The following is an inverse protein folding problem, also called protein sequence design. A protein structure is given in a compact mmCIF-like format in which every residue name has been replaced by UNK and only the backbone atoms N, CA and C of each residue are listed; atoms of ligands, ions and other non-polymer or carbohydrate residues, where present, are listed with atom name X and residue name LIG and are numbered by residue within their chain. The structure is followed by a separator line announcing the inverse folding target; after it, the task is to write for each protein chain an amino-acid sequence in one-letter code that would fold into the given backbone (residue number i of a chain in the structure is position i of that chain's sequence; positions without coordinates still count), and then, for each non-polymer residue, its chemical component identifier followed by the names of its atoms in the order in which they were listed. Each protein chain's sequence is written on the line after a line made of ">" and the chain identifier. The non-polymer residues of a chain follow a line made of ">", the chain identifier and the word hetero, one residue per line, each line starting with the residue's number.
data_IF_065276533800
#
_entry.id   IF_065276533800
#
_cell.length_a   1.000
_cell.length_b   1.000
_cell.length_c   1.000
_cell.angle_alpha   90.00
_cell.angle_beta   90.00
_cell.angle_gamma   90.00
#
_symmetry.space_group_name_H-M   'P 1'
#
loop_
_entity.id
_entity.type
_entity.pdbx_description
1 polymer ?
#
# COMPACT_ATOMS: atom_id res chain seq x y z
N UNK A 1 -8.15 17.42 -10.48
CA UNK A 1 -9.35 16.40 -9.60
C UNK A 1 -8.47 15.61 -8.54
N UNK A 2 -9.14 15.35 -7.09
CA UNK A 2 -8.97 14.49 -6.23
C UNK A 2 -8.42 12.86 -6.81
N UNK A 3 -7.19 12.54 -5.92
CA UNK A 3 -6.31 11.53 -6.30
C UNK A 3 -7.15 10.40 -5.60
N UNK A 4 -7.66 9.22 -5.01
CA UNK A 4 -7.56 8.17 -4.25
C UNK A 4 -6.16 7.79 -3.72
N UNK A 5 -6.13 7.47 -2.31
CA UNK A 5 -4.90 6.78 -2.16
C UNK A 5 -5.29 5.45 -1.61
N UNK A 6 -4.75 4.51 -2.19
CA UNK A 6 -4.98 3.08 -1.79
C UNK A 6 -4.45 2.85 -0.86
N UNK A 7 -4.38 1.58 -0.18
CA UNK A 7 -3.70 0.69 0.33
C UNK A 7 -3.73 -0.80 -0.65
N UNK A 8 -2.87 -1.46 -1.64
CA UNK A 8 -2.86 -2.16 -2.24
C UNK A 8 -1.96 -3.83 -1.45
N UNK A 9 -2.88 -4.42 -1.88
CA UNK A 9 -2.20 -5.79 -0.99
C UNK A 9 -2.23 -6.95 -2.11
N UNK A 10 -0.84 -7.59 -2.01
CA UNK A 10 -0.38 -8.59 -3.05
C UNK A 10 0.27 -10.05 -2.17
N UNK A 11 0.03 -11.56 -2.40
CA UNK A 11 0.52 -12.34 -2.36
C UNK A 11 1.99 -12.85 -2.60
N UNK A 12 2.46 -12.73 -2.02
CA UNK A 12 4.23 -12.60 -1.91
C UNK A 12 4.76 -13.61 -2.59
N UNK A 13 5.73 -13.54 -3.74
CA UNK A 13 5.93 -14.79 -4.66
C UNK A 13 7.18 -15.30 -3.34
N UNK A 14 6.89 -16.80 -3.87
CA UNK A 14 8.18 -17.77 -2.83
C UNK A 14 7.93 -18.05 -1.64
N UNK A 15 6.72 -17.07 -1.21
CA UNK A 15 6.18 -17.26 0.24
C UNK A 15 6.18 -18.81 0.74
N UNK A 16 6.76 -19.80 1.44
CA UNK A 16 6.54 -21.05 1.89
C UNK A 16 4.87 -21.28 2.55
N UNK A 17 4.60 -22.38 2.46
CA UNK A 17 2.99 -21.69 3.27
C UNK A 17 2.76 -22.13 4.27
N UNK A 18 3.52 -22.13 5.25
CA UNK A 18 3.60 -21.57 6.64
C UNK A 18 4.27 -20.15 6.91
N UNK A 19 4.79 -19.66 6.02
CA UNK A 19 5.34 -17.66 5.98
C UNK A 19 4.46 -17.49 7.26
N UNK A 20 4.71 -17.21 8.32
CA UNK A 20 4.03 -16.29 9.40
C UNK A 20 4.41 -14.35 8.67
N UNK A 21 4.69 -14.11 7.23
CA UNK A 21 4.69 -13.19 6.80
C UNK A 21 3.72 -13.13 5.84
N UNK A 22 2.36 -12.42 6.42
CA UNK A 22 1.35 -12.27 5.42
C UNK A 22 1.61 -11.28 4.39
N UNK A 23 0.00 -11.17 3.67
CA UNK A 23 0.44 -10.25 2.29
C UNK A 23 0.78 -8.75 2.20
N UNK A 24 2.27 -8.55 1.27
CA UNK A 24 2.82 -7.99 1.23
C UNK A 24 1.53 -6.65 0.53
N UNK A 25 1.71 -5.01 1.17
CA UNK A 25 1.28 -4.15 1.36
C UNK A 25 2.06 -3.13 0.84
N UNK A 26 1.01 -2.18 0.16
CA UNK A 26 1.98 -1.30 -0.69
C UNK A 26 1.09 0.34 -0.81
N UNK A 27 1.34 1.33 -0.37
CA UNK A 27 0.60 2.42 -0.94
C UNK A 27 0.50 2.77 -2.68
N UNK A 28 -0.61 3.02 -2.57
CA UNK A 28 -0.78 3.56 -4.16
C UNK A 28 -2.03 4.73 -4.30
N UNK A 29 -0.83 5.51 -5.24
CA UNK A 29 -1.71 6.62 -5.60
C UNK A 29 -2.56 6.49 -6.74
N UNK A 30 -3.77 6.57 -7.40
CA UNK A 30 -4.06 6.44 -8.54
C UNK A 30 -4.47 7.67 -9.27
N UNK A 31 -3.11 7.73 -10.05
CA UNK A 31 -3.20 8.85 -11.32
C UNK A 31 -4.10 8.85 -12.53
N UNK A 32 -4.61 7.73 -13.27
CA UNK A 32 -5.47 7.50 -14.09
C UNK A 32 -5.89 6.57 -14.29
N UNK A 33 -5.78 5.76 -15.81
CA UNK A 33 -6.09 4.69 -16.38
C UNK A 33 -4.95 4.78 -17.81
N UNK A 34 -4.78 3.30 -18.20
CA UNK A 34 -4.81 3.47 -19.05
C UNK A 34 -5.58 3.39 -20.59
N UNK A 35 -4.56 2.73 -22.31
CA UNK A 35 -5.58 2.44 -22.88
C UNK A 35 -6.74 1.44 -22.61
N UNK A 36 -6.20 0.60 -21.85
CA UNK A 36 -7.40 -0.76 -21.78
C UNK A 36 -8.29 -0.40 -20.50
N UNK A 37 -8.28 0.78 -19.85
CA UNK A 37 -8.72 0.88 -18.34
C UNK A 37 -8.20 0.30 -17.15
N UNK A 38 -6.79 0.10 -17.51
CA UNK A 38 -6.44 -0.09 -16.10
C UNK A 38 -5.98 0.96 -15.33
N UNK A 39 -6.56 1.43 -14.12
CA UNK A 39 -5.54 1.47 -12.99
C UNK A 39 -4.19 2.18 -12.98
N UNK A 40 -3.78 2.90 -13.67
CA UNK A 40 -2.53 3.57 -13.26
C UNK A 40 -2.51 4.30 -12.47
N UNK A 41 -0.94 4.31 -11.32
CA UNK A 41 -1.02 5.00 -10.45
C UNK A 41 0.54 5.29 -10.02
N UNK A 42 0.71 6.20 -8.75
CA UNK A 42 2.05 6.28 -7.91
C UNK A 42 2.09 4.64 -6.82
N UNK A 43 3.27 4.15 -6.59
CA UNK A 43 3.82 3.07 -5.93
C UNK A 43 4.43 3.36 -5.01
N UNK A 44 4.22 3.49 -3.68
CA UNK A 44 5.63 3.74 -2.72
C UNK A 44 5.22 2.40 -1.63
N UNK A 45 6.72 1.73 -1.62
CA UNK A 45 6.94 0.44 -0.52
C UNK A 45 7.66 -0.08 -0.23
N UNK A 46 7.43 -0.59 0.51
CA UNK A 46 9.29 -1.29 1.44
C UNK A 46 9.80 -2.37 0.50
N UNK A 47 11.02 -2.29 -0.02
CA UNK A 47 11.78 -3.40 -0.62
C UNK A 47 12.89 -3.95 0.23
N UNK A 48 12.97 -5.52 0.07
CA UNK A 48 14.22 -5.95 0.90
C UNK A 48 13.79 -7.22 1.64
N UNK A 49 14.34 -7.35 2.66
CA UNK A 49 14.22 -8.36 4.28
C UNK A 49 14.33 -7.44 5.15
N UNK A 50 14.76 -7.87 6.25
CA UNK A 50 14.46 -7.62 7.75
C UNK A 50 15.46 -6.57 7.97
N UNK A 51 16.78 -7.20 6.98
CA UNK A 51 18.48 -7.18 7.20
C UNK A 51 18.51 -5.45 5.96
N UNK A 52 18.17 -5.35 5.38
CA UNK A 52 17.93 -4.64 3.71
C UNK A 52 16.84 -3.61 3.72
N UNK A 53 16.24 -4.03 4.29
CA UNK A 53 14.69 -2.93 4.01
C UNK A 53 15.09 -1.37 3.60
N UNK A 54 14.55 -1.09 2.17
CA UNK A 54 14.60 -0.12 1.55
C UNK A 54 13.27 0.56 1.08
N UNK A 55 12.89 2.02 1.08
CA UNK A 55 12.17 2.43 0.19
C UNK A 55 12.00 2.76 -0.95
N UNK A 56 11.28 2.58 -2.17
CA UNK A 56 10.74 2.52 -3.22
C UNK A 56 9.72 3.40 -4.21
N UNK A 57 9.73 3.71 -4.74
CA UNK A 57 8.69 4.77 -5.59
C UNK A 57 8.93 4.19 -7.25
N UNK A 58 7.95 3.94 -7.62
CA UNK A 58 7.59 3.97 -8.85
C UNK A 58 6.30 4.24 -9.68
N UNK A 59 6.52 5.05 -10.68
CA UNK A 59 5.57 6.13 -11.36
C UNK A 59 4.89 5.25 -12.45
N UNK A 60 3.40 5.65 -12.74
CA UNK A 60 2.75 5.04 -14.28
C UNK A 60 2.21 2.96 -13.95
N UNK A 61 2.54 2.70 -13.01
CA UNK A 61 2.14 1.39 -12.84
C UNK A 61 0.61 1.49 -12.67
N UNK A 62 0.80 0.09 -13.46
CA UNK A 62 -0.62 -1.17 -13.54
C UNK A 62 -0.61 -1.98 -12.30
N UNK A 63 -1.00 -1.24 -11.37
CA UNK A 63 -0.76 -1.57 -9.88
C UNK A 63 -1.97 -2.88 -9.52
N UNK A 64 -3.04 -3.15 -10.35
CA UNK A 64 -4.18 -4.13 -10.22
C UNK A 64 -4.15 -5.20 -11.09
N UNK A 65 -2.80 -5.42 -11.93
CA UNK A 65 -2.46 -6.41 -12.72
C UNK A 65 -1.90 -7.58 -12.47
N UNK A 66 -1.43 -7.46 -11.41
CA UNK A 66 -0.51 -8.44 -11.15
C UNK A 66 -1.29 -9.71 -10.93
N UNK A 67 -0.73 -10.95 -10.74
CA UNK A 67 -1.78 -11.87 -10.50
C UNK A 67 -1.60 -12.35 -9.03
N UNK A 68 -0.71 -11.49 -8.65
CA UNK A 68 -0.42 -11.38 -7.28
C UNK A 68 -1.79 -10.80 -6.24
N UNK A 69 -2.04 -9.87 -7.24
CA UNK A 69 -2.74 -8.85 -6.46
C UNK A 69 -4.12 -9.24 -5.56
N UNK A 70 -4.25 -8.73 -4.37
CA UNK A 70 -5.71 -9.74 -3.50
C UNK A 70 -6.84 -8.50 -3.22
N UNK A 71 -6.90 -7.51 -3.79
CA UNK A 71 -7.44 -6.42 -3.78
C UNK A 71 -6.93 -4.71 -3.48
N UNK A 72 -7.60 -3.77 -3.49
CA UNK A 72 -7.03 -2.18 -2.85
C UNK A 72 -8.20 -1.33 -1.91
N UNK A 73 -7.73 -0.68 -0.79
CA UNK A 73 -8.83 -0.76 -0.02
C UNK A 73 -8.72 1.12 -0.39
N UNK A 74 -9.77 2.07 -0.33
CA UNK A 74 -9.52 3.59 -0.86
C UNK A 74 -9.14 3.86 0.69
N UNK A 75 -8.59 4.38 1.32
CA UNK A 75 -8.10 5.18 2.41
C UNK A 75 -7.58 6.70 2.70
N UNK A 76 -7.97 7.60 1.55
CA UNK A 76 -8.53 8.86 1.48
C UNK A 76 -7.87 9.31 0.18
N UNK A 77 -8.24 10.87 -0.23
CA UNK A 77 -8.35 11.33 -0.91
C UNK A 77 -7.54 12.50 -1.12
N UNK A 78 -6.86 13.01 -2.28
CA UNK A 78 -5.61 14.06 -2.12
C UNK A 78 -6.08 14.95 -3.43
N UNK A 79 -5.48 16.50 -2.99
CA UNK A 79 -5.33 17.21 -4.31
C UNK A 79 -4.26 16.75 -4.85
N UNK A 80 -4.45 16.44 -6.12
CA UNK A 80 -3.00 16.77 -6.91
C UNK A 80 -1.63 17.69 -6.56
N UNK A 81 -2.06 18.67 -6.87
CA UNK A 81 -0.87 19.66 -5.85
C UNK A 81 -0.75 19.47 -4.64
N UNK A 82 -0.92 18.15 -4.06
CA UNK A 82 -0.23 18.31 -2.55
C UNK A 82 0.27 16.61 -2.67
N UNK A 83 0.22 15.95 -3.91
CA UNK A 83 1.50 14.98 -4.41
C UNK A 83 2.71 15.55 -3.89
N UNK A 84 3.32 16.07 -4.17
CA UNK A 84 5.04 15.85 -4.12
C UNK A 84 5.04 16.32 -1.95
N UNK A 85 4.13 17.10 -1.61
CA UNK A 85 4.47 17.18 -0.81
C UNK A 85 4.10 15.33 0.51
N UNK A 86 3.00 14.67 -0.06
CA UNK A 86 2.67 12.94 -0.02
C UNK A 86 4.11 12.29 0.34
N UNK A 87 4.50 12.71 -1.05
CA UNK A 87 6.20 11.93 -1.37
C UNK A 87 6.87 11.89 -0.68
N UNK A 88 7.07 13.35 -0.11
CA UNK A 88 8.38 13.52 0.77
C UNK A 88 8.04 13.00 2.34
N UNK A 89 6.61 12.82 2.53
CA UNK A 89 6.10 12.01 3.84
C UNK A 89 6.52 10.92 3.54
N UNK A 90 6.19 9.86 2.84
CA UNK A 90 6.29 8.60 2.52
C UNK A 90 7.62 8.36 2.83
N UNK A 91 8.30 8.94 1.76
CA UNK A 91 10.06 9.61 2.05
C UNK A 91 10.75 8.97 3.07
N UNK A 92 10.10 9.57 4.01
CA UNK A 92 10.60 9.40 5.75
C UNK A 92 10.21 9.12 6.60
N UNK A 93 9.13 8.22 6.09
CA UNK A 93 8.03 7.12 6.85
C UNK A 93 9.76 6.32 7.55
N UNK A 94 10.26 6.01 8.95
CA UNK A 94 11.09 5.33 9.54
C UNK A 94 11.02 3.49 9.62
N UNK A 95 11.78 3.32 8.69
CA UNK A 95 12.11 2.12 8.69
C UNK A 95 12.99 1.01 9.18
N UNK A 96 12.13 0.10 10.30
CA UNK A 96 13.63 -0.34 11.16
C UNK A 96 13.83 -1.88 10.67
N UNK A 97 15.33 -1.60 10.44
CA UNK A 97 16.03 -2.92 10.12
C UNK A 97 16.22 -3.58 11.57
N UNK A 98 16.48 -5.28 11.34
CA UNK A 98 17.09 -5.72 11.90
C UNK A 98 15.98 -6.36 13.05
N UNK A 99 14.60 -5.98 13.11
CA UNK A 99 13.52 -6.04 13.66
C UNK A 99 12.72 -6.77 12.79
N UNK A 100 12.43 -8.63 13.49
CA UNK A 100 12.02 -9.40 13.12
C UNK A 100 10.18 -8.95 12.46
N UNK A 101 9.74 -8.54 13.76
CA UNK A 101 8.53 -7.90 13.55
C UNK A 101 8.10 -7.02 13.04
N UNK A 102 8.63 -5.91 12.13
CA UNK A 102 8.83 -4.80 11.46
C UNK A 102 8.36 -5.60 10.13
N UNK A 103 7.74 -4.69 9.19
CA UNK A 103 7.66 -5.20 8.11
C UNK A 103 7.04 -4.51 7.37
N UNK A 104 6.38 -4.48 6.01
CA UNK A 104 5.34 -3.56 4.79
C UNK A 104 4.67 -3.16 5.51
N UNK A 105 3.49 -4.05 6.45
CA UNK A 105 1.75 -3.77 6.90
C UNK A 105 2.61 -2.34 7.90
N UNK A 106 3.60 -2.63 9.00
CA UNK A 106 3.87 -1.67 9.98
C UNK A 106 4.28 -0.16 8.99
N UNK A 107 4.79 -0.14 8.02
CA UNK A 107 5.68 0.65 7.52
C UNK A 107 4.30 1.35 6.73
N UNK A 108 3.07 0.72 6.15
CA UNK A 108 2.07 1.39 5.59
C UNK A 108 0.99 1.89 6.74
N UNK A 109 1.12 1.67 8.13
CA UNK A 109 0.22 1.74 9.14
C UNK A 109 0.93 3.33 9.21
N UNK A 110 2.71 3.06 9.82
CA UNK A 110 3.29 4.49 9.71
C UNK A 110 2.86 5.50 8.82
N UNK A 111 2.88 5.63 7.85
CA UNK A 111 2.84 6.03 6.47
C UNK A 111 1.57 7.09 6.75
N UNK A 112 0.09 6.47 6.47
CA UNK A 112 -0.95 6.71 6.85
C UNK A 112 -1.49 7.20 8.32
N UNK A 113 -0.46 7.24 9.36
CA UNK A 113 -0.73 8.05 10.64
C UNK A 113 0.16 9.16 10.48
N UNK A 114 1.05 9.50 9.63
CA UNK A 114 2.45 10.70 8.98
C UNK A 114 1.20 11.63 8.56
N UNK A 115 0.53 10.32 6.89
CA UNK A 115 -0.35 11.26 6.31
C UNK A 115 -1.79 12.29 7.00
N UNK A 116 -2.45 11.10 7.69
CA UNK A 116 -3.39 11.83 8.63
C UNK A 116 -3.00 13.01 9.96
N UNK A 117 -1.73 13.14 10.55
CA UNK A 117 -0.97 13.68 11.28
C UNK A 117 -0.86 15.10 10.30
N UNK A 118 -0.74 15.08 9.41
CA UNK A 118 -0.29 16.12 8.15
C UNK A 118 -1.72 16.64 8.00
N UNK A 119 -2.89 16.28 7.89
CA UNK A 119 -4.23 16.41 7.42
C UNK A 119 -4.38 16.00 5.77
N UNK A 120 -3.13 15.16 5.25
CA UNK A 120 -3.91 14.69 3.87
C UNK A 120 -4.88 13.84 3.57
N UNK A 121 -5.22 12.93 4.77
CA UNK A 121 -6.31 12.11 5.28
C UNK A 121 -7.11 12.15 6.47
N UNK A 122 -8.55 12.00 6.51
CA UNK A 122 -9.08 12.40 8.07
C UNK A 122 -9.41 11.05 8.71
N UNK A 123 -8.88 9.82 7.83
CA UNK A 123 -9.46 8.59 8.29
C UNK A 123 -8.11 8.27 9.55
N UNK A 124 -8.53 7.69 11.08
CA UNK A 124 -7.33 7.19 11.55
C UNK A 124 -7.43 5.35 11.07
N UNK A 125 -6.37 4.92 10.83
CA UNK A 125 -6.09 3.44 10.37
C UNK A 125 -5.31 2.28 11.75
N UNK A 126 -6.15 2.03 12.61
CA UNK A 126 -5.26 0.69 13.57
C UNK A 126 -4.94 -0.64 12.51
N UNK A 127 -3.94 -0.61 12.66
CA UNK A 127 -3.16 -1.96 12.13
C UNK A 127 -4.36 -3.23 11.83
N UNK A 128 -5.25 -3.59 13.03
CA UNK A 128 -6.11 -4.28 12.81
C UNK A 128 -7.43 -4.09 12.10
N UNK A 129 -7.67 -2.86 11.98
CA UNK A 129 -8.67 -2.56 11.45
C UNK A 129 -8.33 -2.64 9.64
N UNK A 130 -7.28 -1.95 9.62
CA UNK A 130 -6.92 -2.32 8.08
C UNK A 130 -6.76 -3.98 7.94
N UNK A 131 -5.94 -4.59 8.76
CA UNK A 131 -6.20 -5.99 8.06
C UNK A 131 -7.28 -7.25 8.13
N UNK A 132 -8.11 -6.42 8.99
CA UNK A 132 -9.76 -6.51 9.30
C UNK A 132 -10.56 -6.48 7.00
N UNK A 133 -9.81 -5.02 7.08
CA UNK A 133 -10.58 -4.41 5.46
C UNK A 133 -9.92 -5.77 4.67
N UNK A 134 -8.66 -6.01 4.94
CA UNK A 134 -7.96 -6.55 3.99
C UNK A 134 -8.09 -8.19 3.80
N UNK A 135 -8.77 -8.89 4.70
CA UNK A 135 -8.68 -10.05 4.81
C UNK A 135 -10.22 -10.11 3.86
N UNK A 136 -11.27 -9.23 4.03
CA UNK A 136 -12.23 -9.37 3.23
C UNK A 136 -11.83 -8.95 2.11
N UNK A 137 -11.23 -8.19 1.60
CA UNK A 137 -10.87 -7.91 0.09
C UNK A 137 -9.95 -9.29 -0.69
N UNK A 138 -9.77 -9.96 0.47
CA UNK A 138 -8.46 -11.30 -0.34
C UNK A 138 -9.82 -12.65 -0.20
N UNK A 139 -11.23 -12.53 1.05
CA UNK A 139 -12.08 -13.30 0.60
C UNK A 139 -12.67 -13.10 -0.51
N UNK A 140 -12.73 -11.98 -0.66
CA UNK A 140 -13.91 -11.29 -2.21
C UNK A 140 -13.18 -11.90 -3.45
N UNK A 141 -11.17 -11.89 -3.26
CA UNK A 141 -10.78 -12.10 -4.15
C UNK A 141 -11.06 -13.90 -4.64
N UNK A 142 -10.44 -14.66 -3.51
CA UNK A 142 -10.89 -15.98 -3.58
C UNK A 142 -12.11 -16.71 -4.07
N UNK A 143 -13.41 -15.53 -3.93
CA UNK A 143 -14.64 -15.99 -4.35
C UNK A 143 -14.75 -15.29 -5.99
N UNK A 144 -13.97 -15.09 -6.56
CA UNK A 144 -14.02 -14.10 -7.53
C UNK A 144 -14.79 -12.87 -7.66
N UNK A 145 -15.39 -12.26 -7.04
CA UNK A 145 -15.82 -10.80 -7.06
C UNK A 145 -14.81 -9.62 -7.36
N UNK A 146 -13.74 -9.90 -7.07
CA UNK A 146 -12.93 -9.14 -7.74
C UNK A 146 -11.72 -8.87 -8.18
#
# INVERSE_FOLDING_TARGET
>A
MPLPILVSQYNRVNAPSNAQYGFHWEICIQSGFDKDRCPLGYVYHIVGSTASYGYQKMEGVRYTTSENWRGSFEVGRIKEQDLPAIERNLSQVQILKDDPNWNCQNWVIAALRKLTAQGFINAHYSMEALQHQMNILNEQWEQGDI
#
